data_IF_543542864125
#
_entry.id   IF_543542864125
#
_cell.length_a   1.000
_cell.length_b   1.000
_cell.length_c   1.000
_cell.angle_alpha   90.00
_cell.angle_beta   90.00
_cell.angle_gamma   90.00
#
_symmetry.space_group_name_H-M   'P 1'
#
loop_
_entity.id
_entity.type
_entity.pdbx_description
1 polymer ?
#
# COMPACT_ATOMS: atom_id res chain seq x y z
N UNK A 1 2.53 -13.68 4.72
CA UNK A 1 1.08 -12.80 4.47
C UNK A 1 1.06 -12.03 3.59
N UNK A 2 2.10 -10.95 3.44
CA UNK A 2 1.68 -10.18 1.96
C UNK A 2 2.15 -10.10 0.67
N UNK A 3 2.43 -11.43 0.63
CA UNK A 3 1.82 -12.17 -0.78
C UNK A 3 0.51 -12.60 -1.24
N UNK A 4 -0.43 -12.20 0.15
CA UNK A 4 -2.09 -12.45 -0.14
C UNK A 4 -2.12 -10.90 -0.80
N UNK A 5 -1.95 -9.73 -1.12
CA UNK A 5 -1.96 -8.67 -1.28
C UNK A 5 -0.67 -8.54 -2.19
N UNK A 6 -0.34 -9.21 -3.12
CA UNK A 6 0.97 -9.51 -4.16
C UNK A 6 2.16 -8.90 -3.66
N UNK A 7 2.49 -8.47 -2.30
CA UNK A 7 3.73 -8.02 -1.88
C UNK A 7 4.82 -9.35 -2.00
N UNK A 8 6.26 -8.57 -1.91
CA UNK A 8 7.29 -9.58 -1.81
C UNK A 8 8.01 -9.21 -0.63
N UNK A 9 8.75 -9.64 0.44
CA UNK A 9 9.30 -9.11 1.59
C UNK A 9 10.83 -9.59 1.06
N UNK A 10 11.92 -8.42 1.16
CA UNK A 10 12.61 -8.70 1.39
C UNK A 10 13.79 -8.97 2.15
N UNK A 11 13.30 -8.45 3.58
CA UNK A 11 13.98 -8.20 4.59
C UNK A 11 15.43 -7.29 5.15
N UNK A 12 15.21 -6.19 4.03
CA UNK A 12 16.50 -5.43 4.02
C UNK A 12 15.35 -3.92 3.77
N UNK A 13 15.49 -2.95 4.19
CA UNK A 13 14.77 -1.20 3.83
C UNK A 13 15.26 -1.15 2.49
N UNK A 14 14.25 -0.93 1.70
CA UNK A 14 15.02 0.24 0.09
C UNK A 14 15.21 1.39 0.87
N UNK A 15 16.17 2.14 0.14
CA UNK A 15 16.30 3.83 0.77
C UNK A 15 15.41 4.67 -0.23
N UNK A 16 14.93 5.68 0.30
CA UNK A 16 14.19 6.42 -0.05
C UNK A 16 14.97 7.21 -1.19
N UNK A 17 14.36 7.80 -1.89
CA UNK A 17 15.46 8.94 -3.04
C UNK A 17 15.06 10.13 -2.27
N UNK A 18 15.99 11.38 -3.16
CA UNK A 18 15.86 11.94 -3.03
C UNK A 18 14.44 13.01 -3.58
N UNK A 19 13.99 12.56 -3.90
CA UNK A 19 12.87 13.22 -4.58
C UNK A 19 11.57 12.67 -4.16
N UNK A 20 11.49 11.77 -3.42
CA UNK A 20 10.95 11.11 -1.95
C UNK A 20 11.05 12.08 -1.09
N UNK A 21 12.06 11.89 -0.24
CA UNK A 21 12.54 12.56 0.58
C UNK A 21 12.30 14.36 0.87
N UNK A 22 12.32 14.84 -0.27
CA UNK A 22 11.44 16.15 -0.14
C UNK A 22 10.20 16.31 0.47
N UNK A 23 9.44 15.34 0.10
CA UNK A 23 7.87 14.85 0.61
C UNK A 23 7.38 14.25 1.08
N UNK A 24 8.17 13.69 2.09
CA UNK A 24 8.00 12.12 2.61
C UNK A 24 7.17 12.63 3.96
N UNK A 25 6.45 11.91 4.36
CA UNK A 25 5.28 12.19 4.98
C UNK A 25 5.67 10.60 6.18
N UNK A 26 6.16 10.54 6.93
CA UNK A 26 6.47 9.29 7.97
C UNK A 26 5.53 8.96 8.75
N UNK A 27 5.57 7.72 8.24
CA UNK A 27 3.87 6.61 8.82
C UNK A 27 4.39 5.88 10.40
N UNK A 28 4.16 6.42 11.22
CA UNK A 28 4.71 5.86 12.56
C UNK A 28 4.22 3.88 12.87
N UNK A 29 3.57 3.83 12.13
CA UNK A 29 2.88 2.35 12.14
C UNK A 29 3.73 1.44 11.21
N UNK A 30 4.18 2.36 10.10
CA UNK A 30 5.57 1.62 9.36
C UNK A 30 6.39 1.53 9.92
N UNK A 31 6.90 0.48 9.71
CA UNK A 31 8.24 0.15 10.80
C UNK A 31 9.48 0.29 9.66
N UNK A 32 9.12 -0.44 8.22
CA UNK A 32 10.18 -1.26 7.68
C UNK A 32 9.57 -0.75 6.23
N UNK A 33 10.25 -0.57 5.01
CA UNK A 33 9.95 -0.39 3.58
C UNK A 33 11.07 -1.38 3.07
N UNK A 34 11.25 -2.44 2.92
CA UNK A 34 11.25 -3.87 2.64
C UNK A 34 10.39 -4.36 2.29
N UNK A 35 8.95 -4.39 1.70
CA UNK A 35 8.11 -4.79 0.80
C UNK A 35 8.26 -4.31 -0.93
N UNK A 36 7.91 -4.68 -1.49
CA UNK A 36 7.43 -4.50 -2.70
C UNK A 36 6.51 -5.61 -3.48
N UNK A 37 5.88 -4.94 -4.25
CA UNK A 37 5.28 -5.52 -5.39
C UNK A 37 5.45 -5.08 -6.90
N UNK A 38 4.98 -5.46 -8.39
CA UNK A 38 5.03 -5.14 -9.28
C UNK A 38 3.94 -4.00 -10.03
N UNK A 39 3.83 -2.74 -10.41
CA UNK A 39 2.43 -1.88 -10.89
C UNK A 39 2.84 -1.66 -12.32
N UNK A 40 1.90 -1.91 -13.01
CA UNK A 40 1.91 -1.24 -14.38
C UNK A 40 1.67 -0.12 -14.40
N UNK A 41 2.51 1.03 -14.49
CA UNK A 41 2.97 2.02 -14.57
C UNK A 41 3.24 2.15 -15.66
N UNK A 42 2.21 3.02 -16.60
CA UNK A 42 2.08 3.87 -17.96
C UNK A 42 2.36 2.56 -19.34
N UNK A 43 2.02 1.69 -18.91
CA UNK A 43 1.92 0.25 -19.42
C UNK A 43 3.38 -0.53 -19.62
N UNK A 44 4.05 -0.10 -18.55
CA UNK A 44 4.82 -0.82 -17.77
C UNK A 44 4.87 -1.72 -16.71
N UNK A 45 5.86 -2.72 -16.43
CA UNK A 45 5.49 -3.25 -15.34
C UNK A 45 7.18 -2.89 -14.25
N UNK A 46 6.61 -2.36 -13.26
CA UNK A 46 7.44 -1.85 -12.69
C UNK A 46 7.84 -2.41 -11.01
N UNK A 47 8.74 -2.94 -10.47
CA UNK A 47 8.65 -3.14 -9.39
C UNK A 47 8.96 -1.76 -8.26
N UNK A 48 7.46 -1.48 -7.82
CA UNK A 48 7.73 -0.69 -6.17
C UNK A 48 7.68 -1.07 -5.34
N UNK A 49 8.10 -0.68 -4.35
CA UNK A 49 7.94 -0.46 -2.73
C UNK A 49 7.15 0.98 -2.69
N UNK A 50 6.39 0.96 -1.37
CA UNK A 50 5.98 1.56 -1.14
C UNK A 50 5.83 3.14 0.34
N UNK A 51 6.02 4.31 -0.32
CA UNK A 51 5.94 5.22 0.83
C UNK A 51 4.78 6.40 0.38
N UNK A 52 4.88 7.32 1.79
CA UNK A 52 3.88 8.01 2.13
C UNK A 52 4.51 9.48 1.73
N UNK A 53 3.65 10.83 0.70
CA UNK A 53 4.47 11.61 0.36
C UNK A 53 3.03 12.89 0.27
N UNK A 54 3.41 14.02 0.38
CA UNK A 54 2.50 15.12 0.42
C UNK A 54 2.58 15.66 -1.13
N UNK A 55 1.61 15.79 -1.68
CA UNK A 55 1.43 16.21 -3.31
C UNK A 55 1.36 17.75 -3.56
N UNK A 56 2.05 18.64 -2.36
CA UNK A 56 2.26 19.96 -2.41
C UNK A 56 2.35 20.47 -1.39
N UNK A 57 3.46 21.61 -0.81
CA UNK A 57 3.95 22.26 0.23
C UNK A 57 2.91 22.42 0.87
N UNK A 58 2.99 22.34 2.47
CA UNK A 58 1.97 22.17 3.08
C UNK A 58 1.83 23.68 3.19
N UNK A 59 2.28 24.97 3.31
CA UNK A 59 1.89 25.94 3.28
C UNK A 59 1.09 26.81 2.25
N UNK A 60 1.07 26.10 1.20
CA UNK A 60 0.20 25.75 0.31
C UNK A 60 -1.73 25.69 0.61
N UNK A 61 -1.16 24.22 1.61
CA UNK A 61 -2.61 24.10 2.09
C UNK A 61 -3.63 24.87 3.20
N UNK A 62 -5.02 24.35 2.96
CA UNK A 62 -5.54 24.67 3.93
C UNK A 62 -6.99 23.43 4.17
N UNK A 63 -6.74 22.82 4.23
CA UNK A 63 -7.70 21.55 4.04
C UNK A 63 -7.07 20.38 4.43
N UNK A 64 -7.77 18.96 5.09
CA UNK A 64 -7.20 18.04 6.03
C UNK A 64 -6.33 17.03 5.02
N UNK A 65 -5.81 16.34 6.20
CA UNK A 65 -4.74 16.01 5.66
C UNK A 65 -4.57 15.14 4.66
N UNK A 66 -5.16 14.05 4.02
CA UNK A 66 -5.03 12.74 3.21
C UNK A 66 -5.98 13.91 2.06
N UNK A 67 -6.23 15.02 1.88
CA UNK A 67 -6.58 15.76 0.35
C UNK A 67 -5.06 15.78 -0.41
N UNK A 68 -4.14 16.31 0.29
CA UNK A 68 -2.79 16.80 -0.24
C UNK A 68 -1.79 15.75 0.18
N UNK A 69 -2.05 14.27 0.20
CA UNK A 69 -1.20 13.01 0.47
C UNK A 69 -1.70 12.21 -0.12
N UNK A 70 -0.40 10.96 -0.30
CA UNK A 70 -0.83 10.05 -1.49
C UNK A 70 0.16 8.81 -0.92
N UNK A 71 0.19 7.94 -1.39
CA UNK A 71 0.90 6.74 -1.57
C UNK A 71 1.87 6.47 -2.78
N UNK A 72 3.10 6.67 -2.19
CA UNK A 72 4.22 6.69 -3.86
C UNK A 72 4.54 5.49 -4.08
N UNK A 73 4.22 5.02 -4.94
CA UNK A 73 5.21 4.16 -6.04
C UNK A 73 6.44 4.21 -6.36
N UNK A 74 7.41 4.13 -5.34
CA UNK A 74 9.02 4.22 -5.68
C UNK A 74 9.27 3.01 -6.02
N UNK A 75 10.08 3.34 -7.60
CA UNK A 75 11.05 1.76 -8.00
C UNK A 75 11.97 1.30 -7.40
N UNK A 76 11.69 0.23 -7.09
CA UNK A 76 13.36 -0.71 -6.47
C UNK A 76 14.42 -0.67 -7.05
N UNK A 77 14.80 -0.45 -8.20
CA UNK A 77 16.06 -0.15 -9.34
C UNK A 77 16.71 1.27 -8.86
N UNK A 78 16.15 2.08 -7.53
CA UNK A 78 16.80 3.34 -6.65
C UNK A 78 16.76 4.47 -8.14
N UNK A 79 15.98 4.54 -8.68
CA UNK A 79 15.71 5.47 -9.84
C UNK A 79 14.92 6.94 -9.01
N UNK A 80 15.65 8.26 -9.07
CA UNK A 80 15.05 9.18 -8.03
C UNK A 80 14.01 9.63 -8.51
N UNK A 81 12.89 9.16 -8.85
CA UNK A 81 11.11 9.38 -9.28
C UNK A 81 10.58 8.92 -8.00
N UNK A 82 9.38 8.83 -8.04
CA UNK A 82 7.77 8.33 -8.01
C UNK A 82 7.28 8.45 -8.72
N UNK A 83 6.12 7.74 -8.66
CA UNK A 83 4.52 7.63 -9.01
C UNK A 83 3.77 7.62 -8.08
N UNK A 84 2.28 7.92 -8.52
CA UNK A 84 1.16 7.90 -7.78
C UNK A 84 0.07 6.40 -8.03
N UNK A 85 -1.00 6.39 -7.78
CA UNK A 85 -2.14 5.91 -7.61
C UNK A 85 -2.36 6.23 -8.97
N UNK A 86 -2.65 7.45 -9.81
CA UNK A 86 -3.25 7.65 -11.03
C UNK A 86 -2.13 7.46 -11.84
N UNK A 87 -0.47 7.16 -12.07
CA UNK A 87 -0.06 6.87 -13.14
C UNK A 87 -0.07 5.06 -13.05
N UNK A 88 -0.69 4.27 -12.65
CA UNK A 88 -1.13 2.99 -12.41
C UNK A 88 -2.13 2.30 -12.82
N UNK A 89 -2.43 1.23 -13.44
CA UNK A 89 -3.77 0.57 -14.02
C UNK A 89 -3.89 -0.76 -13.03
N UNK A 90 -3.21 -1.11 -12.12
CA UNK A 90 -3.43 -2.13 -11.25
C UNK A 90 -3.09 -1.89 -9.85
N UNK A 91 -3.05 -0.91 -9.11
CA UNK A 91 -3.67 -0.25 -7.55
C UNK A 91 -4.24 -1.18 -6.87
N UNK A 92 -5.51 -1.09 -7.44
CA UNK A 92 -6.51 -1.54 -6.76
C UNK A 92 -6.33 -3.51 -6.70
N UNK A 93 -6.10 -3.95 -7.85
CA UNK A 93 -5.55 -5.45 -8.08
C UNK A 93 -4.80 -5.54 -7.12
N UNK A 94 -3.21 -4.73 -7.02
CA UNK A 94 -2.59 -5.34 -5.97
C UNK A 94 -2.59 -5.45 -4.72
N UNK A 95 -3.19 -3.91 -4.12
CA UNK A 95 -3.48 -4.03 -2.94
C UNK A 95 -5.12 -4.67 -2.60
N UNK A 96 -5.45 -4.82 -3.24
CA UNK A 96 -7.05 -5.45 -3.04
C UNK A 96 -8.28 -3.84 -2.34
N UNK A 97 -9.36 -4.64 -2.99
CA UNK A 97 -10.45 -3.71 -2.07
C UNK A 97 -11.08 -4.24 -1.30
N UNK A 98 -10.17 -4.64 -0.19
CA UNK A 98 -11.35 -4.90 1.58
C UNK A 98 -11.14 -3.52 2.12
N UNK A 99 -10.71 -2.81 1.92
CA UNK A 99 -10.40 -1.86 2.91
C UNK A 99 -10.55 -0.79 2.30
N UNK A 100 -11.12 0.78 3.20
CA UNK A 100 -11.47 1.55 2.32
C UNK A 100 -10.32 2.82 1.59
N UNK A 101 -9.67 2.43 2.39
CA UNK A 101 -7.91 3.37 1.85
C UNK A 101 -7.06 2.35 2.18
N UNK A 102 -5.57 2.60 1.65
CA UNK A 102 -4.50 2.27 1.45
C UNK A 102 -3.24 3.40 1.25
N UNK A 103 -2.03 2.91 2.71
CA UNK A 103 -0.89 4.16 2.57
C UNK A 103 0.17 3.46 2.04
N UNK A 104 0.09 1.89 3.00
CA UNK A 104 1.04 0.99 3.12
C UNK A 104 0.73 -0.48 2.94
N UNK A 105 1.40 -1.08 2.26
CA UNK A 105 1.19 -2.51 2.40
C UNK A 105 1.34 -2.87 3.74
N UNK A 106 1.76 -2.83 5.01
CA UNK A 106 2.11 -2.79 6.26
C UNK A 106 0.80 -2.76 6.60
N UNK A 107 -0.14 -1.80 6.74
CA UNK A 107 -1.61 -1.39 7.08
C UNK A 107 -2.61 -1.89 6.80
N UNK A 108 -2.48 -2.67 5.32
CA UNK A 108 -3.23 -3.04 4.41
C UNK A 108 -3.61 -4.46 4.13
N UNK A 109 -2.36 -4.73 5.43
CA UNK A 109 -2.35 -6.42 5.55
C UNK A 109 -2.84 -6.50 7.18
N UNK A 110 -2.25 -5.46 7.60
CA UNK A 110 -3.15 -5.33 9.17
C UNK A 110 -4.51 -5.57 9.46
N UNK A 111 -5.06 -4.39 8.40
CA UNK A 111 -6.53 -3.80 8.66
C UNK A 111 -7.60 -5.62 7.94
N UNK A 112 -7.55 -6.20 6.75
CA UNK A 112 -7.68 -7.16 5.72
C UNK A 112 -7.43 -8.65 7.39
N UNK A 113 -5.77 -8.00 8.00
CA UNK A 113 -5.96 -9.19 9.35
C UNK A 113 -7.18 -9.05 10.75
N UNK A 114 -7.00 -8.06 10.70
CA UNK A 114 -8.12 -7.69 11.39
C UNK A 114 -9.49 -8.09 11.05
N UNK A 115 -10.06 -7.90 10.03
CA UNK A 115 -11.40 -8.06 9.61
C UNK A 115 -11.53 -9.40 9.23
N UNK A 116 -10.81 -10.00 9.50
CA UNK A 116 -10.61 -11.86 9.16
C UNK A 116 -10.59 -12.37 10.59
N UNK A 117 -10.07 -11.25 11.37
CA UNK A 117 -10.32 -11.82 13.01
C UNK A 117 -11.77 -11.55 13.73
N UNK A 118 -12.11 -10.61 13.16
CA UNK A 118 -13.24 -9.44 13.80
C UNK A 118 -14.56 -10.40 12.93
N UNK A 119 -14.59 -10.97 11.69
CA UNK A 119 -15.98 -11.18 10.98
C UNK A 119 -15.68 -11.83 9.92
N UNK A 120 -14.54 -12.88 10.23
CA UNK A 120 -14.53 -14.28 9.36
C UNK A 120 -14.90 -13.60 7.92
N UNK A 121 -15.02 -15.14 7.25
CA UNK A 121 -15.60 -14.64 5.75
C UNK A 121 -16.99 -14.09 5.33
N UNK A 122 -17.64 -13.47 6.45
CA UNK A 122 -19.07 -13.30 6.60
C UNK A 122 -18.88 -11.44 5.80
N UNK A 123 -17.65 -10.79 6.32
CA UNK A 123 -17.66 -9.61 6.41
C UNK A 123 -18.26 -8.84 7.33
N UNK A 124 -18.24 -7.51 7.87
CA UNK A 124 -18.53 -7.01 8.76
C UNK A 124 -20.00 -6.57 8.95
N UNK A 125 -21.07 -6.76 7.63
CA UNK A 125 -22.36 -6.44 7.05
C UNK A 125 -22.78 -7.73 7.07
N UNK A 126 -21.94 -9.15 6.85
CA UNK A 126 -22.65 -10.28 6.48
C UNK A 126 -22.96 -10.48 4.63
N UNK A 127 -22.13 -9.61 4.19
CA UNK A 127 -22.35 -9.59 2.40
C UNK A 127 -20.72 -10.22 2.06
N UNK A 128 -20.10 -10.46 2.50
CA UNK A 128 -18.52 -11.11 2.08
C UNK A 128 -17.56 -9.41 1.79
N UNK A 129 -16.50 -9.94 1.21
CA UNK A 129 -15.54 -9.09 1.34
C UNK A 129 -15.53 -8.69 -0.88
N UNK A 130 -14.84 -7.80 -1.45
CA UNK A 130 -14.55 -8.17 -2.64
C UNK A 130 -13.43 -8.78 -3.31
N UNK A 131 -12.21 -8.84 -2.29
CA UNK A 131 -11.37 -9.69 -2.48
C UNK A 131 -11.48 -11.03 -1.40
N UNK A 132 -12.11 -11.64 -1.40
CA UNK A 132 -12.59 -12.70 -0.43
C UNK A 132 -11.43 -13.57 0.19
N UNK A 133 -10.46 -13.99 -0.92
CA UNK A 133 -9.53 -14.54 -1.06
C UNK A 133 -8.32 -13.96 -0.59
N UNK A 134 -8.47 -12.92 -0.15
CA UNK A 134 -7.33 -12.33 1.08
C UNK A 134 -7.59 -12.61 2.10
N UNK A 135 -8.97 -12.31 2.63
CA UNK A 135 -9.69 -13.04 4.25
C UNK A 135 -9.09 -14.67 4.04
N UNK A 136 -9.81 -15.21 3.28
CA UNK A 136 -9.43 -16.86 3.53
C UNK A 136 -8.14 -17.12 3.10
N UNK A 137 -7.37 -16.53 2.73
CA UNK A 137 -5.71 -16.87 2.55
C UNK A 137 -5.16 -16.57 4.23
N UNK A 138 -5.96 -15.58 4.70
CA UNK A 138 -5.62 -15.23 6.31
C UNK A 138 -5.55 -16.17 7.00
N UNK A 139 -7.07 -16.42 6.93
CA UNK A 139 -7.52 -17.76 7.69
C UNK A 139 -7.14 -19.46 7.89
N UNK A 140 -6.51 -19.13 6.66
CA UNK A 140 -5.70 -20.57 6.08
C UNK A 140 -4.42 -20.27 6.85
N UNK A 141 -3.81 -19.50 6.74
CA UNK A 141 -2.47 -19.37 7.14
C UNK A 141 -2.47 -19.66 8.43
N UNK A 142 -3.66 -19.11 9.40
CA UNK A 142 -3.50 -19.64 11.22
C UNK A 142 -3.72 -20.80 11.56
N UNK A 143 -4.15 -21.74 10.42
CA UNK A 143 -4.46 -22.90 11.05
C UNK A 143 -3.31 -23.67 11.37
#
# INVERSE_FOLDING_TARGET
MYSLIHFTITGSDFPLPPSVLEYHITNPDVEHHDAYATFCINGENIDCFTGFVATKHYSEVHSDFFTYSTTALIPVDGTDIYYTPEDTSNFDEVFGTNIGYVIDPEECMADNFAYAMAYGIGGQDGQGYPNPEIIQGIIDYLK
#
